data_IF_980939563692
#
_entry.id   IF_980939563692
#
_cell.length_a   1.000
_cell.length_b   1.000
_cell.length_c   1.000
_cell.angle_alpha   90.00
_cell.angle_beta   90.00
_cell.angle_gamma   90.00
#
_symmetry.space_group_name_H-M   'P 1'
#
loop_
_entity.id
_entity.type
_entity.pdbx_description
1 polymer ?
#
# COMPACT_ATOMS: atom_id res chain seq x y z
N UNK A 1 -10.84 -4.62 -8.98
CA UNK A 1 -10.00 -5.16 -8.05
C UNK A 1 -10.20 -3.82 -7.29
N UNK A 2 -10.28 -3.43 -5.83
CA UNK A 2 -10.07 -2.14 -5.91
C UNK A 2 -8.92 -2.35 -4.79
N UNK A 3 -8.25 -1.13 -4.68
CA UNK A 3 -6.86 -1.04 -4.67
C UNK A 3 -7.15 -0.66 -3.15
N UNK A 4 -6.68 -1.10 -2.15
CA UNK A 4 -6.83 -1.29 -0.20
C UNK A 4 -5.87 -0.04 -0.16
N UNK A 5 -5.02 0.79 -0.69
CA UNK A 5 -4.47 1.84 -0.58
C UNK A 5 -5.22 3.84 -0.98
N UNK A 6 -4.79 4.50 -0.44
CA UNK A 6 -5.41 5.61 -0.63
C UNK A 6 -4.12 6.60 -0.46
N UNK A 7 -4.23 7.79 -1.44
CA UNK A 7 -3.41 8.87 -1.53
C UNK A 7 -3.44 10.20 -1.17
N UNK A 8 -2.86 10.72 -0.02
CA UNK A 8 -3.30 11.71 1.40
C UNK A 8 -2.48 12.82 0.93
N UNK A 9 -2.41 13.82 1.44
CA UNK A 9 -1.14 15.19 1.77
C UNK A 9 -1.27 14.73 2.94
N UNK A 10 0.18 14.72 3.46
CA UNK A 10 0.67 14.22 4.74
C UNK A 10 0.01 16.09 5.57
N UNK A 11 -0.51 16.13 6.79
CA UNK A 11 -0.78 16.70 7.36
C UNK A 11 0.12 17.94 7.70
N UNK A 12 -0.04 19.37 7.29
CA UNK A 12 0.76 20.54 7.76
C UNK A 12 2.14 20.14 7.04
N UNK A 13 2.11 19.11 5.60
CA UNK A 13 3.56 19.02 4.74
C UNK A 13 2.69 19.57 3.40
N UNK A 14 3.85 19.39 2.83
CA UNK A 14 3.81 19.47 1.09
C UNK A 14 4.15 18.04 0.52
N UNK A 15 4.19 17.34 1.07
CA UNK A 15 3.92 15.76 0.63
C UNK A 15 3.00 14.98 0.76
N UNK A 16 2.87 14.03 -0.32
CA UNK A 16 2.17 12.66 -0.31
C UNK A 16 2.40 11.79 0.01
N UNK A 17 1.39 11.25 0.84
CA UNK A 17 1.62 10.14 1.48
C UNK A 17 0.70 8.90 0.68
N UNK A 18 1.03 7.55 0.42
CA UNK A 18 0.08 6.50 0.60
C UNK A 18 -0.13 6.10 1.81
N UNK A 19 -1.43 5.43 2.15
CA UNK A 19 -1.80 5.01 3.13
C UNK A 19 -2.82 3.68 2.93
N UNK A 20 -2.83 2.76 3.63
CA UNK A 20 -3.97 1.75 4.03
C UNK A 20 -5.25 2.32 3.79
N UNK A 21 -6.25 1.86 3.47
CA UNK A 21 -7.86 2.32 3.87
C UNK A 21 -8.38 1.21 5.32
N UNK A 22 -9.59 2.02 5.89
CA UNK A 22 -9.63 1.15 7.12
C UNK A 22 -10.29 0.22 6.40
N UNK A 23 -9.94 -0.91 7.86
CA UNK A 23 -10.15 -2.30 7.36
C UNK A 23 -10.00 -3.18 5.90
N UNK A 24 -8.30 -3.05 5.55
CA UNK A 24 -8.21 -3.30 4.23
C UNK A 24 -8.28 -5.02 4.21
N UNK A 25 -8.46 -5.96 3.29
CA UNK A 25 -9.19 -6.86 3.01
C UNK A 25 -7.36 -7.33 2.52
N UNK A 26 -6.76 -7.80 3.36
CA UNK A 26 -5.17 -7.60 2.69
C UNK A 26 -5.02 -9.22 2.70
N UNK A 27 -5.01 -9.94 1.86
CA UNK A 27 -5.04 -11.29 2.10
C UNK A 27 -3.61 -11.71 1.07
N UNK A 28 -3.25 -12.44 1.93
CA UNK A 28 -1.61 -12.65 1.50
C UNK A 28 -1.86 -13.78 0.34
N UNK A 29 -2.70 -14.87 0.63
CA UNK A 29 -2.61 -15.99 -0.21
C UNK A 29 -3.39 -15.78 -1.59
N UNK A 30 -4.17 -14.66 -1.51
CA UNK A 30 -4.45 -14.03 -3.32
C UNK A 30 -3.47 -12.95 -3.69
N UNK A 31 -3.37 -11.71 -3.02
CA UNK A 31 -2.07 -11.28 -3.43
C UNK A 31 -0.95 -11.07 -2.61
N UNK A 32 0.37 -11.27 -2.78
CA UNK A 32 1.41 -11.08 -2.17
C UNK A 32 2.51 -9.84 -2.13
N UNK A 33 2.23 -9.48 -3.37
CA UNK A 33 2.81 -7.98 -3.76
C UNK A 33 1.85 -7.32 -4.84
N UNK A 34 1.80 -5.78 -4.02
CA UNK A 34 1.40 -4.64 -5.21
C UNK A 34 2.10 -3.67 -6.02
N UNK A 35 2.20 -3.94 -7.11
CA UNK A 35 2.92 -2.80 -7.76
C UNK A 35 2.05 -1.59 -7.79
N UNK A 36 2.29 -0.06 -7.63
CA UNK A 36 1.65 0.77 -7.28
C UNK A 36 2.63 1.83 -8.33
N UNK A 37 1.68 2.18 -9.56
CA UNK A 37 2.55 3.14 -10.43
C UNK A 37 1.93 4.69 -9.84
N UNK A 38 3.01 5.09 -9.06
CA UNK A 38 2.85 6.81 -8.86
C UNK A 38 3.15 7.57 -10.50
N UNK A 39 1.96 8.67 -10.40
CA UNK A 39 2.37 9.79 -11.49
C UNK A 39 2.46 10.91 -10.17
N UNK A 40 3.29 11.58 -10.84
CA UNK A 40 3.33 12.90 -10.33
C UNK A 40 3.16 14.07 -11.50
N UNK A 41 2.16 15.01 -11.37
CA UNK A 41 1.93 15.96 -12.44
C UNK A 41 2.20 17.57 -11.92
N UNK A 42 2.57 18.36 -12.62
CA UNK A 42 2.68 19.99 -11.94
C UNK A 42 2.05 20.96 -12.68
N UNK A 43 1.56 20.41 -13.63
CA UNK A 43 0.50 20.99 -14.91
C UNK A 43 1.72 21.10 -16.11
N UNK A 44 2.53 21.08 -16.22
CA UNK A 44 3.53 21.00 -17.01
C UNK A 44 4.13 19.66 -17.94
N UNK A 45 4.88 19.37 -16.77
CA UNK A 45 5.06 17.46 -17.22
C UNK A 45 4.94 16.96 -15.95
N UNK A 46 4.36 15.12 -16.48
CA UNK A 46 4.29 14.11 -15.82
C UNK A 46 5.06 13.38 -15.91
N UNK A 47 5.53 12.80 -14.44
CA UNK A 47 6.86 12.02 -14.61
C UNK A 47 5.86 10.56 -13.74
N UNK A 48 6.50 9.70 -13.63
CA UNK A 48 5.63 8.24 -13.38
C UNK A 48 6.81 7.42 -12.46
N UNK A 49 6.50 6.91 -11.23
CA UNK A 49 7.28 5.85 -10.61
C UNK A 49 6.47 4.20 -10.49
N UNK A 50 7.28 3.15 -9.87
CA UNK A 50 6.63 2.15 -9.87
C UNK A 50 7.27 1.76 -8.02
N UNK A 51 6.20 1.67 -6.98
CA UNK A 51 6.41 1.75 -5.63
C UNK A 51 6.27 -0.06 -5.20
N UNK A 52 6.66 -0.40 -5.15
CA UNK A 52 6.25 -2.14 -4.78
C UNK A 52 6.03 -2.38 -3.46
N UNK A 53 4.78 -2.85 -2.94
CA UNK A 53 4.07 -3.14 -1.58
C UNK A 53 4.24 -4.66 -1.07
N UNK A 54 5.33 -5.36 -0.12
CA UNK A 54 4.62 -6.57 -0.15
C UNK A 54 3.88 -6.80 0.82
N UNK A 55 3.09 -7.60 0.91
CA UNK A 55 2.11 -8.52 2.21
C UNK A 55 2.72 -9.34 2.72
N UNK A 56 3.10 -9.22 4.53
CA UNK A 56 3.67 -10.64 4.83
C UNK A 56 2.61 -11.63 5.21
N UNK A 57 2.55 -12.89 5.68
CA UNK A 57 1.88 -13.46 6.20
C UNK A 57 1.48 -13.29 7.60
N UNK A 58 0.74 -13.40 7.82
CA UNK A 58 0.19 -13.18 9.53
C UNK A 58 0.05 -14.66 9.56
N UNK A 59 1.25 -15.20 10.58
CA UNK A 59 1.21 -16.52 11.13
C UNK A 59 0.75 -16.55 12.11
N UNK A 60 -0.34 -17.08 12.68
CA UNK A 60 -0.90 -17.84 14.15
C UNK A 60 0.29 -18.39 14.78
N UNK A 61 0.34 -18.39 16.40
CA UNK A 61 0.62 -18.15 17.25
C UNK A 61 1.03 -20.27 17.24
N UNK A 62 1.91 -20.88 17.85
CA UNK A 62 1.67 -22.05 17.62
C UNK A 62 2.23 -22.68 19.12
N UNK A 63 1.62 -23.31 19.78
CA UNK A 63 1.31 -23.96 21.16
C UNK A 63 2.68 -25.16 21.01
N UNK A 64 3.67 -25.20 21.36
CA UNK A 64 4.59 -26.25 21.66
C UNK A 64 4.49 -26.71 23.66
N UNK A 65 4.21 -27.69 24.23
CA UNK A 65 3.85 -28.72 25.03
C UNK A 65 2.26 -28.13 25.66
N UNK A 66 1.55 -29.31 25.36
CA UNK A 66 0.42 -30.03 25.61
C UNK A 66 0.77 -30.65 26.33
#
# INVERSE_FOLDING_TARGET
MDVPFLVKLVPNTTEWGIYLKNNPSLEYNITKVYSLNISCDDRFDADTGIMTVNIIENIPPTFTNL
#
